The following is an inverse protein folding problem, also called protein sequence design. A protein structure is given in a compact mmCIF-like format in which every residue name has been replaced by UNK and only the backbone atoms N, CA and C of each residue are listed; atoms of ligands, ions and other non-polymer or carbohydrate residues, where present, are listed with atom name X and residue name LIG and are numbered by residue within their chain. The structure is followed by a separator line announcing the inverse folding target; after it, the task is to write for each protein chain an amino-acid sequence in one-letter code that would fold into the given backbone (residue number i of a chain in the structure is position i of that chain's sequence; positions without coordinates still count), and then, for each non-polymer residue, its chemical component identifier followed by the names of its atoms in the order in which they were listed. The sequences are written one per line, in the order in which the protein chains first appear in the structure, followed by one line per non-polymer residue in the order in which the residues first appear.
data_IF_563293618984
#
_entry.id   IF_563293618984
#
_cell.length_a   1.000
_cell.length_b   1.000
_cell.length_c   1.000
_cell.angle_alpha   90.00
_cell.angle_beta   90.00
_cell.angle_gamma   90.00
#
_symmetry.space_group_name_H-M   'P 1'
#
loop_
_entity.id
_entity.type
_entity.pdbx_description
1 polymer ?
#
# COMPACT_ATOMS: atom_id res chain seq x y z
N UNK A 1 69.70 -38.77 -36.58
CA UNK A 1 68.92 -39.14 -37.41
C UNK A 1 68.27 -41.00 -37.08
N UNK A 2 66.98 -40.32 -36.50
CA UNK A 2 65.27 -39.63 -36.84
C UNK A 2 64.77 -39.65 -35.72
N UNK A 3 63.11 -38.60 -35.94
CA UNK A 3 62.67 -38.72 -34.85
C UNK A 3 61.32 -38.68 -35.95
N UNK A 4 60.57 -39.85 -35.35
CA UNK A 4 59.14 -39.72 -35.66
C UNK A 4 58.25 -38.87 -35.43
N UNK A 5 57.27 -38.42 -35.88
CA UNK A 5 56.51 -37.00 -36.33
C UNK A 5 55.22 -37.60 -35.30
N UNK A 6 54.42 -36.62 -34.76
CA UNK A 6 53.50 -36.74 -34.23
C UNK A 6 52.04 -36.79 -35.25
N UNK A 7 51.59 -37.50 -35.35
CA UNK A 7 49.88 -37.94 -36.14
C UNK A 7 48.62 -36.87 -35.12
N UNK A 8 48.93 -35.61 -35.58
CA UNK A 8 47.40 -35.09 -35.04
C UNK A 8 46.22 -35.52 -35.78
N UNK A 9 45.92 -36.68 -36.12
CA UNK A 9 44.50 -36.86 -35.69
C UNK A 9 43.84 -36.35 -34.87
N UNK A 10 42.28 -35.06 -35.50
CA UNK A 10 41.77 -34.59 -34.19
C UNK A 10 41.07 -33.27 -34.89
N UNK A 11 41.30 -32.19 -35.78
CA UNK A 11 40.88 -31.23 -36.19
C UNK A 11 39.55 -32.07 -36.77
N UNK A 12 38.37 -32.25 -36.40
CA UNK A 12 37.08 -32.37 -37.08
C UNK A 12 36.83 -31.13 -38.02
N UNK A 13 36.90 -31.25 -39.76
CA UNK A 13 36.96 -30.63 -40.25
C UNK A 13 34.93 -29.95 -40.42
N UNK A 14 34.93 -29.23 -39.27
CA UNK A 14 33.23 -28.67 -39.22
C UNK A 14 33.04 -27.92 -40.28
N UNK A 15 34.11 -27.10 -40.84
CA UNK A 15 33.58 -26.54 -42.18
C UNK A 15 32.86 -27.56 -43.48
N UNK A 16 33.38 -28.70 -43.20
CA UNK A 16 33.07 -29.98 -44.63
C UNK A 16 31.57 -30.50 -43.85
N UNK A 17 31.49 -30.50 -42.78
CA UNK A 17 29.95 -30.96 -42.08
C UNK A 17 29.01 -30.09 -42.73
N UNK A 18 29.29 -28.63 -42.45
CA UNK A 18 28.88 -27.95 -42.52
C UNK A 18 28.52 -27.26 -43.89
N UNK A 19 29.22 -27.74 -44.94
CA UNK A 19 28.96 -27.75 -46.58
C UNK A 19 27.59 -28.83 -47.00
N UNK A 20 27.58 -29.61 -45.97
CA UNK A 20 26.73 -30.93 -47.00
C UNK A 20 25.21 -29.93 -46.43
N UNK A 21 24.43 -30.36 -47.42
CA UNK A 21 23.20 -29.06 -47.69
C UNK A 21 22.04 -29.75 -47.02
N UNK A 22 22.01 -31.38 -46.65
CA UNK A 22 20.78 -31.72 -45.82
C UNK A 22 21.52 -31.06 -44.03
N UNK A 23 22.49 -31.10 -43.74
CA UNK A 23 23.04 -30.46 -42.58
C UNK A 23 22.67 -28.81 -42.48
N UNK A 24 23.07 -27.75 -43.72
CA UNK A 24 22.58 -26.59 -44.02
C UNK A 24 20.43 -26.34 -42.96
N UNK A 25 20.13 -27.76 -44.44
CA UNK A 25 18.34 -27.35 -44.25
C UNK A 25 18.06 -27.66 -42.60
N UNK A 26 18.73 -28.48 -42.03
CA UNK A 26 18.30 -28.88 -40.72
C UNK A 26 18.32 -27.69 -39.57
N UNK A 27 20.14 -26.82 -39.89
CA UNK A 27 20.12 -25.83 -39.11
C UNK A 27 19.73 -24.53 -39.18
N UNK A 28 18.77 -24.53 -40.39
CA UNK A 28 17.65 -23.88 -40.77
C UNK A 28 16.53 -23.94 -40.22
N UNK A 29 16.10 -25.06 -40.10
CA UNK A 29 14.39 -25.15 -39.85
C UNK A 29 15.19 -25.43 -38.06
N UNK A 30 16.02 -25.48 -37.53
CA UNK A 30 16.56 -25.60 -35.93
C UNK A 30 16.19 -23.68 -35.63
N UNK A 31 16.58 -22.83 -36.27
CA UNK A 31 16.66 -21.48 -36.56
C UNK A 31 15.77 -20.75 -36.48
N UNK A 32 14.52 -21.62 -37.03
CA UNK A 32 13.48 -21.03 -37.66
C UNK A 32 12.06 -21.39 -36.42
N UNK A 33 12.65 -22.66 -35.86
CA UNK A 33 11.79 -23.34 -34.62
C UNK A 33 12.56 -22.10 -33.04
N UNK A 34 13.81 -21.74 -33.40
CA UNK A 34 13.98 -20.93 -32.45
C UNK A 34 13.30 -19.61 -32.11
N UNK A 35 12.96 -19.20 -33.19
CA UNK A 35 12.58 -17.84 -33.62
C UNK A 35 10.90 -17.88 -32.37
N UNK A 36 10.36 -18.28 -32.58
CA UNK A 36 8.42 -18.05 -31.61
C UNK A 36 9.48 -18.44 -29.99
N UNK A 37 10.55 -19.20 -29.90
CA UNK A 37 11.03 -18.95 -28.18
C UNK A 37 12.01 -18.17 -27.73
N UNK A 38 12.75 -17.55 -28.70
CA UNK A 38 13.10 -16.11 -28.53
C UNK A 38 12.13 -15.08 -28.50
N UNK A 39 11.11 -15.11 -29.06
CA UNK A 39 10.35 -14.30 -29.17
C UNK A 39 9.30 -14.22 -27.73
N UNK A 40 9.10 -15.56 -27.31
CA UNK A 40 8.49 -15.03 -25.95
C UNK A 40 9.37 -14.99 -25.04
N UNK A 41 10.67 -15.25 -24.92
CA UNK A 41 11.66 -14.93 -23.77
C UNK A 41 11.69 -13.35 -24.26
N UNK A 42 12.20 -12.53 -25.14
CA UNK A 42 11.66 -11.22 -25.43
C UNK A 42 10.79 -10.21 -24.59
N UNK A 43 9.43 -11.28 -25.11
CA UNK A 43 8.16 -10.54 -24.61
C UNK A 43 7.88 -10.77 -22.72
N UNK A 44 8.36 -11.73 -22.31
CA UNK A 44 8.66 -12.06 -21.15
C UNK A 44 9.88 -11.22 -20.21
N UNK A 45 10.87 -10.13 -21.36
CA UNK A 45 11.83 -9.60 -20.28
C UNK A 45 10.92 -8.36 -20.51
N UNK A 46 10.50 -7.75 -21.79
CA UNK A 46 9.96 -6.57 -22.15
C UNK A 46 8.55 -6.39 -20.98
N UNK A 47 7.99 -7.53 -20.81
CA UNK A 47 7.04 -7.36 -19.39
C UNK A 47 7.67 -7.41 -18.45
N UNK A 48 8.87 -8.04 -18.05
CA UNK A 48 9.51 -8.01 -16.46
C UNK A 48 9.83 -6.96 -16.56
N UNK A 49 10.47 -5.91 -17.25
CA UNK A 49 11.05 -4.72 -17.18
C UNK A 49 9.89 -3.53 -17.10
N UNK A 50 8.78 -3.84 -17.99
CA UNK A 50 7.74 -3.08 -17.96
C UNK A 50 7.22 -2.75 -16.71
N UNK A 51 7.11 -3.71 -16.00
CA UNK A 51 6.15 -4.30 -14.74
C UNK A 51 7.09 -3.88 -13.66
N UNK A 52 6.82 -2.28 -13.48
CA UNK A 52 7.06 -1.61 -12.00
C UNK A 52 5.88 -1.92 -10.97
N UNK A 53 5.71 -3.19 -10.39
CA UNK A 53 4.56 -2.64 -9.68
C UNK A 53 4.50 -1.75 -8.71
N UNK A 54 3.89 -0.83 -8.43
CA UNK A 54 3.39 0.16 -7.33
C UNK A 54 3.25 -0.34 -6.69
N UNK A 55 2.47 -1.69 -5.85
CA UNK A 55 2.35 -2.27 -4.93
C UNK A 55 3.35 -3.20 -4.19
N UNK A 56 4.33 -3.14 -5.08
CA UNK A 56 6.08 -3.29 -4.73
C UNK A 56 6.45 -3.04 -3.30
N UNK A 57 5.76 -2.04 -2.99
CA UNK A 57 6.06 -0.87 -1.84
C UNK A 57 5.57 -1.39 -0.64
N UNK A 58 4.21 -1.60 -0.98
CA UNK A 58 3.23 -2.32 -0.13
C UNK A 58 3.36 -3.78 0.54
N UNK A 59 4.45 -4.30 -0.47
CA UNK A 59 4.52 -5.77 -0.11
C UNK A 59 5.69 -5.85 0.79
N UNK A 60 6.70 -5.17 0.27
CA UNK A 60 8.01 -5.03 1.14
C UNK A 60 7.65 -3.91 2.65
N UNK A 61 7.10 -3.25 2.73
CA UNK A 61 6.51 -3.07 4.14
C UNK A 61 5.57 -3.71 4.52
N UNK A 62 4.27 -4.92 4.21
CA UNK A 62 3.90 -5.86 4.82
C UNK A 62 4.75 -7.13 5.24
N UNK A 63 5.80 -7.30 3.95
CA UNK A 63 6.76 -8.63 4.38
C UNK A 63 7.97 -8.34 5.71
N UNK A 64 7.86 -7.17 5.73
CA UNK A 64 8.85 -7.00 7.00
C UNK A 64 8.92 -6.85 8.09
N UNK A 65 7.33 -6.54 8.23
CA UNK A 65 6.93 -6.96 9.45
C UNK A 65 7.22 -8.33 10.67
N UNK A 66 6.69 -9.46 9.32
CA UNK A 66 7.48 -10.60 9.82
C UNK A 66 8.37 -11.62 9.56
N UNK A 67 9.48 -10.93 9.15
CA UNK A 67 10.42 -11.55 8.67
C UNK A 67 11.48 -11.13 9.66
N UNK A 68 11.21 -10.23 10.78
CA UNK A 68 12.36 -9.84 11.58
C UNK A 68 12.58 -10.96 12.55
N UNK A 69 11.98 -12.02 12.65
CA UNK A 69 11.89 -13.52 13.58
C UNK A 69 11.93 -14.84 13.47
N UNK A 70 13.03 -14.98 12.01
CA UNK A 70 13.41 -15.81 11.46
C UNK A 70 15.11 -15.29 11.13
N UNK A 71 15.77 -14.41 10.86
CA UNK A 71 16.84 -13.82 10.16
C UNK A 71 17.91 -13.48 11.72
N UNK A 72 18.20 -14.60 12.60
CA UNK A 72 19.03 -15.02 13.24
C UNK A 72 19.67 -15.96 12.58
N UNK A 73 20.28 -16.46 11.78
CA UNK A 73 21.35 -17.38 11.49
C UNK A 73 22.36 -16.74 10.84
N UNK A 74 23.91 -17.65 10.73
CA UNK A 74 24.99 -17.07 10.06
C UNK A 74 24.61 -16.80 8.69
N UNK A 75 25.82 -15.78 8.22
CA UNK A 75 25.76 -15.22 6.54
C UNK A 75 26.41 -16.28 5.89
N UNK A 76 25.28 -17.06 5.01
CA UNK A 76 26.28 -17.82 4.67
C UNK A 76 25.28 -19.56 3.46
N UNK A 77 24.34 -19.26 3.99
CA UNK A 77 23.35 -20.56 3.56
C UNK A 77 22.14 -20.55 3.02
N UNK A 78 21.72 -19.50 1.98
CA UNK A 78 20.34 -19.23 1.37
C UNK A 78 19.82 -20.35 0.10
N UNK A 79 20.88 -20.56 -0.27
CA UNK A 79 20.23 -21.15 -1.84
C UNK A 79 20.03 -22.54 -1.88
N UNK A 80 20.57 -23.63 -1.21
CA UNK A 80 20.72 -24.55 -1.53
C UNK A 80 19.48 -25.39 -0.61
N UNK A 81 18.82 -25.03 0.08
CA UNK A 81 17.91 -25.50 1.06
C UNK A 81 16.36 -25.09 0.34
N UNK A 82 15.83 -24.04 -0.22
CA UNK A 82 15.16 -23.97 -0.98
C UNK A 82 14.83 -24.93 -2.85
N UNK A 83 16.03 -25.75 -2.84
CA UNK A 83 15.94 -26.58 -3.95
C UNK A 83 15.15 -27.90 -3.13
N UNK A 84 15.79 -28.10 -1.86
CA UNK A 84 15.56 -29.43 -1.27
C UNK A 84 14.11 -29.26 -1.10
N UNK A 85 13.81 -28.35 -0.55
CA UNK A 85 11.97 -27.81 -0.19
C UNK A 85 11.17 -28.19 -1.61
N UNK A 86 10.98 -27.90 -2.60
CA UNK A 86 10.76 -27.88 -3.57
C UNK A 86 10.48 -29.48 -4.15
N UNK A 87 11.45 -30.25 -4.12
CA UNK A 87 12.20 -31.71 -4.03
C UNK A 87 11.13 -32.42 -3.44
N UNK A 88 10.98 -32.04 -2.26
CA UNK A 88 10.23 -32.55 -1.18
C UNK A 88 8.92 -32.58 -1.54
N UNK A 89 8.30 -31.65 -2.14
CA UNK A 89 6.70 -31.45 -2.41
C UNK A 89 6.45 -32.33 -3.71
N UNK A 90 7.25 -32.53 -4.67
CA UNK A 90 6.97 -33.16 -5.62
C UNK A 90 6.56 -34.70 -5.29
N UNK A 91 7.23 -35.23 -3.98
CA UNK A 91 6.40 -36.59 -3.37
C UNK A 91 5.63 -36.86 -3.15
N UNK A 92 4.48 -35.78 -2.02
CA UNK A 92 3.53 -35.79 -1.67
C UNK A 92 2.43 -36.10 -2.54
N UNK A 93 2.29 -36.02 -3.39
CA UNK A 93 1.51 -36.04 -4.73
C UNK A 93 0.87 -37.28 -4.96
N UNK A 94 1.73 -38.65 -4.14
CA UNK A 94 1.31 -40.15 -4.32
C UNK A 94 0.44 -40.45 -3.39
N UNK A 95 0.52 -39.84 -1.61
CA UNK A 95 -0.38 -39.88 -0.65
C UNK A 95 -1.75 -39.83 -0.71
N UNK A 96 -2.48 -38.70 -1.17
CA UNK A 96 -3.69 -38.63 -1.28
C UNK A 96 -4.68 -39.62 -1.98
N UNK A 97 -4.36 -40.50 -2.73
CA UNK A 97 -5.20 -41.13 -3.37
C UNK A 97 -5.45 -42.88 -2.30
N UNK A 98 -4.87 -43.10 -1.30
CA UNK A 98 -4.95 -43.87 -0.35
C UNK A 98 -5.87 -44.11 1.00
N UNK A 99 -5.84 -42.62 1.16
CA UNK A 99 -7.05 -42.23 2.12
C UNK A 99 -8.37 -42.46 2.08
N UNK A 100 -8.58 -42.20 0.69
CA UNK A 100 -10.06 -42.11 0.63
C UNK A 100 -10.75 -43.49 0.43
N UNK A 101 -10.01 -44.28 0.87
CA UNK A 101 -10.76 -45.83 0.56
C UNK A 101 -10.83 -46.47 2.10
N UNK A 102 -10.55 -45.57 3.03
CA UNK A 102 -10.74 -45.53 4.66
C UNK A 102 -11.57 -45.68 5.69
N UNK A 103 -12.36 -44.42 5.16
CA UNK A 103 -13.54 -44.22 5.81
C UNK A 103 -15.13 -44.70 5.48
N UNK A 104 -15.77 -45.65 5.75
CA UNK A 104 -16.99 -46.05 5.34
C UNK A 104 -18.39 -45.38 5.10
N UNK A 105 -19.08 -45.68 4.40
CA UNK A 105 -19.50 -46.57 4.35
C UNK A 105 -21.00 -46.70 5.42
N UNK A 106 -21.65 -46.10 4.92
CA UNK A 106 -23.40 -45.99 6.48
C UNK A 106 -24.53 -45.59 4.99
N UNK A 107 -25.71 -46.55 5.56
CA UNK A 107 -26.94 -46.48 4.50
C UNK A 107 -27.95 -46.90 5.24
N UNK A 108 -29.41 -46.36 5.24
CA UNK A 108 -30.02 -46.12 3.74
C UNK A 108 -30.48 -44.87 3.20
N UNK A 109 -31.79 -44.55 2.71
CA UNK A 109 -32.06 -43.78 1.56
C UNK A 109 -33.38 -43.68 1.07
N UNK A 110 -33.55 -42.59 0.04
CA UNK A 110 -34.75 -42.71 -0.73
C UNK A 110 -34.67 -42.01 -1.62
N UNK A 111 -35.95 -41.94 -2.82
CA UNK A 111 -35.75 -42.09 -3.97
C UNK A 111 -36.82 -40.45 -4.03
N UNK A 112 -37.03 -40.13 -5.14
CA UNK A 112 -37.89 -39.61 -6.62
C UNK A 112 -37.50 -38.70 -6.87
N UNK A 113 -37.52 -38.39 -8.16
CA UNK A 113 -37.24 -36.97 -9.46
C UNK A 113 -38.41 -36.74 -10.09
N UNK A 114 -38.61 -35.05 -10.51
CA UNK A 114 -38.89 -35.29 -11.65
C UNK A 114 -38.95 -33.67 -11.78
N UNK A 115 -38.18 -32.33 -12.49
CA UNK A 115 -38.28 -32.35 -13.91
C UNK A 115 -39.15 -31.26 -14.91
N UNK A 116 -38.83 -30.33 -14.59
CA UNK A 116 -38.97 -29.26 -16.38
C UNK A 116 -38.77 -28.01 -16.09
N UNK A 117 -37.92 -27.46 -17.05
CA UNK A 117 -37.95 -25.75 -17.69
C UNK A 117 -39.48 -25.27 -18.18
N UNK A 118 -39.19 -24.22 -18.38
CA UNK A 118 -38.70 -23.03 -18.56
C UNK A 118 -39.64 -22.08 -18.14
N UNK A 119 -38.97 -20.30 -18.22
CA UNK A 119 -39.47 -19.07 -19.25
C UNK A 119 -38.83 -17.59 -18.58
N UNK A 120 -39.49 -16.71 -19.29
CA UNK A 120 -38.41 -15.63 -19.60
C UNK A 120 -38.84 -14.39 -18.94
N UNK A 121 -38.88 -13.20 -19.22
CA UNK A 121 -38.32 -12.04 -18.25
C UNK A 121 -39.85 -10.70 -18.85
N UNK A 122 -39.98 -9.99 -18.04
CA UNK A 122 -38.32 -8.56 -18.41
C UNK A 122 -38.34 -7.55 -17.39
N UNK A 123 -37.45 -6.79 -17.83
CA UNK A 123 -37.49 -5.20 -16.79
C UNK A 123 -37.91 -3.81 -17.77
N UNK A 124 -38.22 -3.11 -17.22
CA UNK A 124 -36.81 -2.22 -16.39
C UNK A 124 -37.77 -1.22 -15.57
N UNK A 125 -37.26 0.22 -15.08
CA UNK A 125 -37.06 1.27 -15.77
C UNK A 125 -35.73 1.65 -14.47
N UNK A 126 -34.91 2.89 -15.15
CA UNK A 126 -34.10 3.93 -14.46
C UNK A 126 -33.93 5.08 -15.21
N UNK A 127 -34.17 6.21 -15.01
CA UNK A 127 -34.11 7.09 -14.88
C UNK A 127 -34.62 8.21 -13.96
N UNK A 128 -33.79 8.91 -13.36
CA UNK A 128 -32.49 9.81 -13.52
C UNK A 128 -33.40 11.21 -14.11
N UNK A 129 -33.73 12.45 -12.80
CA UNK A 129 -33.78 13.52 -13.29
C UNK A 129 -33.65 14.71 -12.26
N UNK A 130 -32.25 14.95 -11.98
CA UNK A 130 -31.83 15.89 -11.42
C UNK A 130 -32.15 17.60 -11.67
N UNK A 131 -32.32 18.29 -10.33
CA UNK A 131 -32.07 19.84 -10.57
C UNK A 131 -31.92 19.95 -8.81
N UNK A 132 -30.64 19.73 -8.03
CA UNK A 132 -31.08 20.48 -7.03
C UNK A 132 -29.40 21.68 -7.07
N UNK A 133 -30.18 22.47 -7.01
CA UNK A 133 -29.26 23.87 -6.75
C UNK A 133 -29.20 23.77 -5.36
N UNK A 134 -28.12 23.22 -4.70
CA UNK A 134 -27.35 23.60 -3.59
C UNK A 134 -27.69 24.64 -3.47
N UNK A 135 -28.03 25.76 -2.72
CA UNK A 135 -28.09 26.68 -2.33
C UNK A 135 -27.62 26.23 -0.37
N UNK A 136 -26.32 26.09 -0.69
CA UNK A 136 -25.31 26.20 0.72
C UNK A 136 -25.29 27.25 1.14
N UNK A 137 -25.97 27.44 2.46
CA UNK A 137 -25.51 28.55 3.24
C UNK A 137 -24.03 29.20 3.48
N UNK A 138 -23.67 30.48 2.67
CA UNK A 138 -22.18 30.65 3.18
C UNK A 138 -22.38 31.94 4.57
N UNK A 139 -21.95 30.82 5.39
CA UNK A 139 -21.95 31.01 7.12
C UNK A 139 -21.63 32.63 6.66
N UNK A 140 -22.47 33.30 7.70
CA UNK A 140 -21.71 35.19 7.71
C UNK A 140 -20.58 35.42 8.86
N UNK A 141 -19.76 35.87 8.45
CA UNK A 141 -18.42 36.14 8.81
C UNK A 141 -18.39 35.79 10.44
N UNK A 142 -19.75 36.40 11.10
CA UNK A 142 -19.37 36.21 12.81
C UNK A 142 -19.08 34.86 13.05
N UNK A 143 -20.09 33.74 12.47
CA UNK A 143 -20.50 32.76 12.47
C UNK A 143 -19.21 31.80 12.42
N UNK A 144 -18.40 32.48 11.35
CA UNK A 144 -17.39 31.47 10.88
C UNK A 144 -15.70 31.82 11.55
N UNK A 145 -16.21 33.15 12.83
CA UNK A 145 -15.58 33.40 13.45
C UNK A 145 -15.61 32.40 14.96
N UNK A 146 -16.85 31.91 15.13
CA UNK A 146 -16.95 31.31 16.11
C UNK A 146 -16.86 29.29 16.03
N UNK A 147 -16.72 29.28 14.84
CA UNK A 147 -15.95 27.93 13.77
C UNK A 147 -15.25 27.11 14.52
N UNK A 148 -13.83 28.53 15.14
CA UNK A 148 -12.76 27.57 15.79
C UNK A 148 -12.20 28.71 16.83
N UNK A 149 -12.99 28.39 18.40
CA UNK A 149 -12.89 29.58 19.09
C UNK A 149 -11.83 29.58 20.43
N UNK A 150 -11.18 30.23 21.16
CA UNK A 150 -10.52 30.62 22.59
C UNK A 150 -10.55 28.96 23.37
N UNK A 151 -11.86 29.09 23.50
CA UNK A 151 -12.28 27.70 24.30
C UNK A 151 -11.66 26.78 23.76
N UNK A 152 -11.81 26.11 22.21
CA UNK A 152 -11.15 25.40 21.64
C UNK A 152 -9.62 24.92 21.87
N UNK A 153 -8.92 26.33 21.70
CA UNK A 153 -7.45 26.35 22.54
C UNK A 153 -7.53 26.19 23.88
N UNK A 154 -8.18 26.94 24.75
CA UNK A 154 -7.48 26.17 26.26
C UNK A 154 -7.98 24.55 26.29
N UNK A 155 -8.51 24.01 25.58
CA UNK A 155 -8.92 22.75 25.06
C UNK A 155 -7.58 22.26 24.78
N UNK A 156 -6.98 22.89 24.02
CA UNK A 156 -5.88 21.90 23.64
C UNK A 156 -4.75 22.15 24.37
N UNK A 157 -4.51 23.54 25.23
CA UNK A 157 -3.68 23.48 26.27
C UNK A 157 -3.91 22.45 26.98
N UNK A 158 -4.87 22.57 27.62
CA UNK A 158 -5.23 21.41 28.78
C UNK A 158 -4.64 20.18 28.39
N UNK A 159 -4.39 19.51 27.21
CA UNK A 159 -4.47 18.20 26.88
C UNK A 159 -2.93 17.75 26.33
N UNK A 160 -2.40 19.12 26.47
CA UNK A 160 -0.64 19.34 26.56
C UNK A 160 -0.28 19.13 27.67
N UNK A 161 -0.65 20.06 28.97
CA UNK A 161 -0.27 19.62 29.93
C UNK A 161 -0.38 18.70 30.82
N UNK A 162 -1.82 18.13 30.84
CA UNK A 162 -2.60 16.96 31.51
C UNK A 162 -0.75 15.55 31.58
N UNK A 163 -0.13 15.74 30.65
CA UNK A 163 0.88 14.90 30.49
C UNK A 163 1.98 14.74 31.74
N UNK A 164 1.68 15.04 32.69
CA UNK A 164 1.93 15.58 34.26
C UNK A 164 1.31 14.07 34.50
N UNK A 165 0.58 13.53 34.63
CA UNK A 165 0.67 12.51 35.28
C UNK A 165 -1.37 12.10 35.24
N UNK A 166 -2.13 13.10 34.55
CA UNK A 166 -3.76 12.39 34.88
C UNK A 166 -4.03 11.42 33.73
N UNK A 167 -3.82 11.44 32.54
CA UNK A 167 -3.98 10.41 31.02
C UNK A 167 -2.83 9.11 31.60
N UNK A 168 -3.47 7.71 31.70
CA UNK A 168 -2.39 6.95 31.27
C UNK A 168 -1.91 6.37 29.52
N UNK A 169 -1.16 7.26 29.56
CA UNK A 169 -0.14 7.28 28.52
C UNK A 169 0.62 6.44 28.08
N UNK A 170 -0.18 5.21 26.91
CA UNK A 170 1.01 4.49 26.88
C UNK A 170 2.11 4.54 25.35
N UNK A 171 3.46 4.40 25.84
CA UNK A 171 3.80 4.77 24.56
C UNK A 171 3.40 3.61 23.70
N UNK A 172 3.66 4.07 22.43
CA UNK A 172 3.69 3.33 21.17
C UNK A 172 4.39 3.09 20.02
N UNK A 173 5.17 4.36 19.56
CA UNK A 173 6.70 4.48 18.92
C UNK A 173 7.70 5.33 19.93
N UNK A 174 8.77 5.21 19.25
CA UNK A 174 9.84 6.29 18.96
C UNK A 174 11.13 5.77 18.46
N UNK A 175 10.99 7.14 17.77
CA UNK A 175 12.21 7.00 16.67
C UNK A 175 12.96 7.91 16.92
N UNK A 176 14.50 7.91 15.72
CA UNK A 176 15.59 9.33 15.83
C UNK A 176 16.30 8.61 14.59
N UNK A 177 16.39 10.26 14.11
CA UNK A 177 17.60 10.04 13.22
C UNK A 177 18.21 10.92 13.59
N UNK A 178 19.19 11.41 12.63
CA UNK A 178 20.41 12.59 12.75
C UNK A 178 20.00 13.80 13.14
N UNK A 179 18.42 14.65 12.91
CA UNK A 179 18.53 15.82 12.77
C UNK A 179 16.82 16.07 13.46
N UNK A 180 16.39 14.46 13.56
CA UNK A 180 14.67 14.81 14.02
C UNK A 180 14.58 13.69 15.21
N UNK A 181 13.95 13.86 15.89
CA UNK A 181 13.43 13.04 17.02
C UNK A 181 11.65 12.76 17.24
N UNK A 182 11.24 11.38 17.05
CA UNK A 182 9.53 11.18 16.82
C UNK A 182 9.14 10.24 17.98
N UNK A 183 8.54 10.62 19.16
CA UNK A 183 7.75 9.86 20.03
C UNK A 183 6.32 10.18 19.44
N UNK A 184 5.82 8.71 19.97
CA UNK A 184 4.47 8.55 20.00
C UNK A 184 3.76 7.69 21.01
N UNK A 185 2.40 8.49 21.68
CA UNK A 185 1.54 8.04 22.71
C UNK A 185 0.12 7.78 22.44
N UNK A 186 -0.92 6.48 23.32
CA UNK A 186 -1.73 6.35 22.72
C UNK A 186 -2.14 6.12 24.31
N UNK A 187 -3.39 7.04 24.30
CA UNK A 187 -4.53 7.15 25.70
C UNK A 187 -5.63 6.24 25.20
N UNK A 188 -5.91 4.82 25.72
CA UNK A 188 -7.59 4.07 25.29
C UNK A 188 -8.06 4.35 26.95
N UNK A 189 -9.65 5.07 26.84
CA UNK A 189 -10.07 5.43 27.88
C UNK A 189 -11.04 4.11 28.03
N UNK A 190 -11.76 4.19 29.32
CA UNK A 190 -12.70 2.82 29.31
C UNK A 190 -13.98 2.94 28.57
N UNK A 191 -14.38 4.59 28.26
CA UNK A 191 -14.89 4.51 27.45
C UNK A 191 -15.07 5.68 26.35
N UNK A 192 -15.33 5.81 25.29
CA UNK A 192 -15.06 6.81 24.15
C UNK A 192 -13.93 6.00 23.14
N UNK A 193 -13.25 7.28 22.59
CA UNK A 193 -12.48 6.87 21.57
C UNK A 193 -10.68 6.99 21.73
N UNK A 194 -10.05 6.63 21.51
CA UNK A 194 -9.03 6.60 21.59
C UNK A 194 -7.95 7.55 20.80
N UNK A 195 -7.27 8.41 21.97
CA UNK A 195 -6.41 9.26 22.15
C UNK A 195 -4.95 8.89 21.32
N UNK A 196 -4.33 9.96 20.45
CA UNK A 196 -3.34 9.98 20.47
C UNK A 196 -2.25 11.25 20.34
N UNK A 197 -1.09 11.23 21.08
CA UNK A 197 -0.55 12.47 21.07
C UNK A 197 0.73 11.86 20.77
N UNK A 198 1.86 12.89 19.70
CA UNK A 198 3.18 12.87 19.38
C UNK A 198 3.77 14.23 19.49
N UNK A 199 4.86 13.74 20.10
CA UNK A 199 5.87 15.10 19.58
C UNK A 199 7.08 14.73 18.98
N UNK A 200 6.89 15.64 18.19
CA UNK A 200 8.61 15.71 16.81
C UNK A 200 9.43 16.51 17.45
N UNK A 201 10.48 16.62 17.54
CA UNK A 201 11.80 18.14 16.96
C UNK A 201 12.24 17.58 16.15
N UNK A 202 12.51 18.78 15.69
CA UNK A 202 13.66 19.00 14.34
C UNK A 202 14.40 19.66 14.58
N UNK A 203 15.92 19.65 14.61
CA UNK A 203 16.86 20.50 15.51
C UNK A 203 17.24 21.53 14.00
N UNK A 204 16.80 21.06 12.67
CA UNK A 204 17.41 22.29 11.64
C UNK A 204 16.18 23.15 11.12
N UNK A 205 15.33 22.93 11.93
CA UNK A 205 13.84 23.93 11.42
C UNK A 205 13.21 25.01 12.34
N UNK A 206 12.54 25.89 12.03
CA UNK A 206 12.40 27.47 13.08
C UNK A 206 10.98 26.90 12.98
N UNK A 207 10.25 27.31 14.13
CA UNK A 207 8.86 27.47 14.02
C UNK A 207 7.91 27.83 13.37
N UNK A 208 8.27 28.70 12.55
CA UNK A 208 7.61 29.51 11.99
C UNK A 208 7.05 28.39 9.51
N UNK A 209 8.94 27.52 9.97
CA UNK A 209 8.60 26.96 8.87
C UNK A 209 8.15 25.50 9.35
N UNK A 210 7.81 25.26 10.09
CA UNK A 210 7.21 24.37 10.80
C UNK A 210 5.90 23.95 10.72
N UNK A 211 5.39 25.41 11.20
CA UNK A 211 4.16 26.03 10.73
C UNK A 211 3.96 26.05 9.76
N UNK A 212 4.20 26.70 8.66
CA UNK A 212 3.84 26.94 7.01
C UNK A 212 3.80 25.49 6.50
N UNK A 213 4.98 24.86 6.76
CA UNK A 213 4.62 23.19 6.19
C UNK A 213 3.10 22.56 6.02
N UNK A 214 3.37 22.64 7.91
CA UNK A 214 2.07 21.95 8.42
C UNK A 214 0.52 22.20 7.45
N UNK A 215 0.68 23.63 7.71
CA UNK A 215 -0.41 24.56 7.09
C UNK A 215 -0.69 24.68 5.11
N UNK A 216 0.52 23.90 5.08
CA UNK A 216 -0.32 24.54 3.29
C UNK A 216 -0.48 22.94 2.49
N UNK A 217 -2.11 23.40 2.16
CA UNK A 217 -2.59 22.57 1.79
C UNK A 217 -2.28 22.23 0.09
N UNK A 218 -1.51 23.14 -0.09
CA UNK A 218 -0.96 23.09 -2.01
C UNK A 218 -0.10 22.37 -2.17
N UNK A 219 0.83 22.29 -0.95
CA UNK A 219 2.23 21.82 -1.07
C UNK A 219 2.17 20.62 -0.64
N UNK A 220 1.18 20.07 0.42
CA UNK A 220 1.18 18.76 1.03
C UNK A 220 0.82 17.54 0.15
N UNK A 221 -0.07 17.56 -0.94
CA UNK A 221 0.01 16.58 -1.84
C UNK A 221 1.19 15.88 -2.27
N UNK A 222 2.41 16.82 -2.32
CA UNK A 222 3.56 16.64 -2.80
C UNK A 222 4.19 15.50 -1.60
N UNK A 223 3.91 15.42 -0.67
CA UNK A 223 4.79 13.75 0.28
C UNK A 223 3.28 13.65 1.14
N UNK A 224 2.45 14.35 1.20
CA UNK A 224 1.20 13.11 1.80
C UNK A 224 0.79 12.40 0.81
N UNK A 225 0.76 11.24 0.38
CA UNK A 225 0.52 10.39 -1.05
C UNK A 225 -1.19 10.07 -0.39
N UNK A 226 -1.54 10.30 0.75
CA UNK A 226 -3.16 9.86 1.00
C UNK A 226 -4.18 11.13 0.82
N UNK A 227 -3.48 12.41 0.82
CA UNK A 227 -4.40 13.52 0.91
C UNK A 227 -4.61 13.63 -0.78
N UNK A 228 -5.68 13.62 -1.92
CA UNK A 228 -6.18 13.21 -3.02
C UNK A 228 -6.85 14.43 -3.77
N UNK A 229 -7.42 15.22 -2.69
CA UNK A 229 -8.40 16.26 -2.54
C UNK A 229 -8.08 16.99 -1.14
N UNK A 230 -8.40 18.55 -1.64
CA UNK A 230 -8.35 19.35 -1.21
C UNK A 230 -8.82 20.83 -1.34
N UNK A 231 -10.01 21.36 -0.82
CA UNK A 231 -10.55 22.90 -0.79
C UNK A 231 -10.92 23.52 0.15
N UNK A 232 -10.21 24.94 0.00
CA UNK A 232 -11.18 25.26 0.82
C UNK A 232 -12.64 25.85 0.73
N UNK A 233 -13.29 25.93 1.48
CA UNK A 233 -14.55 26.21 0.90
C UNK A 233 -14.75 27.81 1.95
N UNK A 234 -14.57 28.35 3.01
CA UNK A 234 -14.71 29.55 3.41
C UNK A 234 -13.19 29.80 4.45
N UNK A 235 -13.09 30.90 4.22
CA UNK A 235 -12.09 31.95 5.20
C UNK A 235 -12.45 33.13 5.94
N UNK A 236 -12.21 33.50 7.13
CA UNK A 236 -12.42 34.40 8.08
C UNK A 236 -10.92 35.25 7.93
N UNK A 237 -10.76 36.45 7.42
CA UNK A 237 -9.97 37.55 7.20
C UNK A 237 -9.35 37.95 8.33
N UNK A 238 -10.21 37.91 9.52
CA UNK A 238 -9.97 38.64 10.59
C UNK A 238 -9.63 37.81 11.46
N UNK A 239 -9.55 36.54 11.85
CA UNK A 239 -9.43 35.29 12.72
C UNK A 239 -8.36 34.84 11.97
N UNK A 240 -8.14 34.31 11.18
CA UNK A 240 -7.53 33.23 10.20
C UNK A 240 -8.14 31.75 9.89
N UNK A 241 -9.62 31.75 10.62
CA UNK A 241 -10.28 31.07 10.72
C UNK A 241 -10.62 30.20 8.95
N UNK A 242 -10.45 29.30 8.89
CA UNK A 242 -10.70 28.34 7.56
C UNK A 242 -11.72 27.00 7.85
N UNK A 243 -12.37 27.01 6.87
CA UNK A 243 -13.52 25.83 6.42
C UNK A 243 -13.02 24.95 5.37
N UNK A 244 -12.16 24.18 5.71
CA UNK A 244 -12.00 22.97 4.51
C UNK A 244 -12.75 21.79 4.34
N UNK A 245 -12.34 21.17 3.14
CA UNK A 245 -12.85 20.29 2.69
C UNK A 245 -11.51 19.21 2.27
N UNK A 246 -11.20 18.02 2.73
CA UNK A 246 -10.29 17.14 2.59
C UNK A 246 -10.91 15.98 2.44
N UNK A 247 -10.22 14.98 1.32
CA UNK A 247 -10.78 13.56 1.16
C UNK A 247 -9.26 12.92 0.97
N UNK A 248 -9.35 11.86 1.99
CA UNK A 248 -7.91 10.93 2.23
C UNK A 248 -8.22 9.68 1.79
N UNK A 249 -7.56 9.05 0.72
CA UNK A 249 -7.55 7.96 0.20
C UNK A 249 -6.90 6.56 1.09
N UNK A 250 -7.76 5.89 1.23
CA UNK A 250 -6.56 4.96 2.22
C UNK A 250 -6.55 3.41 1.75
N UNK A 251 -5.80 2.25 1.89
CA UNK A 251 -5.40 1.33 1.38
C UNK A 251 -7.03 0.79 0.96
N UNK A 252 -6.78 -0.13 -0.53
CA UNK A 252 -8.48 -0.36 -1.29
C UNK A 252 -9.34 -1.48 -0.72
N UNK A 253 -8.77 -1.89 0.51
CA UNK A 253 -10.05 -2.59 1.62
C UNK A 253 -10.57 -1.84 2.87
N UNK A 254 -10.16 -0.64 2.50
CA UNK A 254 -11.15 0.76 3.48
C UNK A 254 -11.93 1.84 2.06
N UNK A 255 -12.75 1.95 2.45
CA UNK A 255 -13.26 3.37 1.95
C UNK A 255 -12.45 4.59 2.34
N UNK A 256 -12.61 5.65 0.92
CA UNK A 256 -12.17 7.19 1.25
C UNK A 256 -12.46 7.42 2.24
N UNK A 257 -11.88 8.24 3.36
CA UNK A 257 -12.45 9.31 4.22
C UNK A 257 -12.33 10.77 3.80
N UNK A 258 -13.93 11.22 3.28
CA UNK A 258 -13.79 12.65 3.67
C UNK A 258 -13.91 13.27 4.87
N UNK A 259 -14.10 14.83 5.05
CA UNK A 259 -13.80 15.23 6.34
C UNK A 259 -14.12 16.89 6.01
N UNK A 260 -15.14 17.37 6.58
CA UNK A 260 -15.23 18.91 6.48
C UNK A 260 -14.45 19.50 7.98
N UNK A 261 -13.39 20.38 7.75
CA UNK A 261 -12.71 20.77 8.99
C UNK A 261 -13.01 22.32 9.44
N UNK A 262 -13.29 22.73 10.37
CA UNK A 262 -12.83 23.88 11.10
C UNK A 262 -11.38 24.06 11.68
N UNK A 263 -10.59 25.21 11.38
CA UNK A 263 -9.33 24.95 11.49
C UNK A 263 -8.78 26.94 11.65
N UNK A 264 -7.94 26.60 12.66
CA UNK A 264 -7.59 28.22 12.93
C UNK A 264 -5.54 27.98 13.12
N UNK A 265 -5.10 28.91 13.51
CA UNK A 265 -3.74 29.14 14.19
C UNK A 265 -3.64 30.21 14.98
N UNK A 266 -3.40 29.75 16.43
CA UNK A 266 -3.42 31.00 17.33
C UNK A 266 -1.84 31.15 17.77
N UNK A 267 -1.03 32.17 17.78
CA UNK A 267 -0.25 32.70 18.16
C UNK A 267 0.23 33.38 19.32
N UNK A 268 1.14 32.82 20.33
CA UNK A 268 1.89 33.52 21.39
C UNK A 268 3.75 33.68 21.43
N UNK A 269 3.78 34.48 21.11
CA UNK A 269 4.94 35.31 20.64
C UNK A 269 5.82 34.39 19.35
N UNK A 270 6.44 33.10 20.06
CA UNK A 270 6.53 32.28 19.12
C UNK A 270 6.38 30.76 19.04
N UNK A 271 5.27 30.71 19.82
CA UNK A 271 4.74 29.55 19.53
C UNK A 271 2.87 29.50 18.90
N UNK A 272 2.96 27.95 18.09
CA UNK A 272 1.92 28.56 17.36
C UNK A 272 0.87 27.37 17.49
N UNK A 273 -0.22 27.59 17.79
CA UNK A 273 -1.20 26.55 18.26
C UNK A 273 -2.59 25.97 17.19
N UNK A 274 -2.30 25.50 16.77
CA UNK A 274 -3.12 25.01 15.32
C UNK A 274 -4.27 23.98 15.67
N UNK A 275 -5.55 24.48 15.90
CA UNK A 275 -6.66 24.02 16.41
C UNK A 275 -7.79 23.23 14.95
N UNK A 276 -7.65 22.40 14.77
CA UNK A 276 -8.23 21.57 13.77
C UNK A 276 -9.57 20.51 14.25
N UNK A 277 -10.91 20.80 13.59
CA UNK A 277 -12.16 19.66 14.24
C UNK A 277 -12.87 19.67 13.16
N UNK A 278 -13.30 18.46 13.34
CA UNK A 278 -14.48 18.27 12.30
C UNK A 278 -16.13 19.18 12.26
N UNK A 279 -16.77 19.30 11.14
CA UNK A 279 -17.84 19.98 10.91
C UNK A 279 -18.75 18.58 10.95
N UNK A 280 -19.37 18.59 11.63
CA UNK A 280 -20.78 17.76 11.07
C UNK A 280 -21.89 18.40 10.56
N UNK A 281 -21.73 19.41 9.90
CA UNK A 281 -22.80 20.09 9.83
C UNK A 281 -22.51 21.27 8.77
N UNK A 282 -21.69 20.94 7.61
CA UNK A 282 -21.45 21.65 6.83
C UNK A 282 -21.26 21.39 4.79
#
# INVERSE_FOLDING_TARGET
VERPEMDHEGSFNFMDVVKRPEIVETLVDILVCAVPIWLAVMIGLVIGWSWRPRWSGLIYLGFRSKLRFVWTAPPGFGARRLWLALTAISAFSVGRRLWSRFRGKGKDSSVTAAMSTPEGPPSPDVSVGGNDAEIRPSLGTSQLEDVVTENDLEHLLHLLESKGGEMDWRNMMERSASNMTYQAWRHEPETGPVAYQSRTVFEDATPEMVRDFFWDDEFRPKWDPMLVYFKILEECSHTGTMIVHWVKKFPFFCSDREYIIGRRIFEAGKMYYCVTKELENF
#
